data_IF_809949915726
#
_entry.id   IF_809949915726
#
_cell.length_a   1.000
_cell.length_b   1.000
_cell.length_c   1.000
_cell.angle_alpha   90.00
_cell.angle_beta   90.00
_cell.angle_gamma   90.00
#
_symmetry.space_group_name_H-M   'P 1'
#
loop_
_entity.id
_entity.type
_entity.pdbx_description
1 polymer ?
#
# COMPACT_ATOMS: atom_id res chain seq x y z
N UNK A 1 -33.43 50.79 14.06
CA UNK A 1 -32.54 51.08 12.71
C UNK A 1 -31.30 50.00 12.34
N UNK A 2 -31.52 49.53 11.52
CA UNK A 2 -30.81 48.86 10.47
C UNK A 2 -28.90 48.42 11.17
N UNK A 3 -29.06 46.89 11.72
CA UNK A 3 -27.88 46.64 11.61
C UNK A 3 -27.30 45.54 10.51
N UNK A 4 -26.58 45.86 9.30
CA UNK A 4 -26.31 45.39 8.02
C UNK A 4 -25.77 43.83 8.10
N UNK A 5 -26.56 42.80 8.29
CA UNK A 5 -26.23 41.61 7.67
C UNK A 5 -25.09 41.26 6.40
N UNK A 6 -24.25 40.87 6.43
CA UNK A 6 -23.43 40.12 5.71
C UNK A 6 -23.17 39.05 5.47
N UNK A 7 -24.07 37.95 4.16
CA UNK A 7 -23.93 37.11 3.23
C UNK A 7 -22.68 36.50 3.34
N UNK A 8 -22.82 34.91 3.87
CA UNK A 8 -22.04 34.22 4.37
C UNK A 8 -22.13 33.26 2.63
N UNK A 9 -21.06 32.78 2.24
CA UNK A 9 -21.17 31.65 0.79
C UNK A 9 -21.64 30.27 1.20
N UNK A 10 -22.32 30.04 0.70
CA UNK A 10 -23.01 28.50 0.90
C UNK A 10 -21.73 27.82 0.52
N UNK A 11 -21.47 26.37 1.18
CA UNK A 11 -20.28 25.63 1.64
C UNK A 11 -21.00 24.99 0.53
N UNK A 12 -20.65 24.22 -1.09
CA UNK A 12 -21.04 23.13 -1.24
C UNK A 12 -20.56 21.60 -0.51
N UNK A 13 -21.59 21.09 0.07
CA UNK A 13 -21.34 20.43 0.61
C UNK A 13 -19.99 18.92 -0.24
N UNK A 14 -18.96 19.16 0.35
CA UNK A 14 -17.93 17.86 0.43
C UNK A 14 -17.82 16.72 0.67
N UNK A 15 -18.01 15.96 -0.74
CA UNK A 15 -18.27 14.49 -0.44
C UNK A 15 -17.10 13.83 0.47
N UNK A 16 -17.52 13.50 1.81
CA UNK A 16 -16.56 12.73 2.09
C UNK A 16 -15.94 11.14 1.38
N UNK A 17 -14.82 11.16 1.49
CA UNK A 17 -13.94 10.38 0.50
C UNK A 17 -14.98 8.88 0.80
N UNK A 18 -15.32 7.33 0.60
CA UNK A 18 -15.71 6.54 1.07
C UNK A 18 -14.61 5.67 0.80
N UNK A 19 -14.70 4.91 1.75
CA UNK A 19 -14.24 3.27 2.24
C UNK A 19 -13.27 2.47 2.01
N UNK A 20 -12.29 2.27 2.36
CA UNK A 20 -10.93 0.96 1.97
C UNK A 20 -12.11 -0.55 1.89
N UNK A 21 -12.02 -1.40 0.81
CA UNK A 21 -12.40 -2.14 0.63
C UNK A 21 -12.82 -3.34 1.84
N UNK A 22 -14.17 -3.88 1.75
CA UNK A 22 -14.29 -4.54 3.34
C UNK A 22 -14.47 -5.72 3.00
N UNK A 23 -14.10 -6.63 1.64
CA UNK A 23 -14.04 -7.58 0.96
C UNK A 23 -13.27 -7.60 -0.09
N UNK A 24 -12.40 -8.39 -0.54
CA UNK A 24 -11.86 -9.13 -1.79
C UNK A 24 -12.30 -10.30 -2.55
N UNK A 25 -13.25 -10.15 -3.66
CA UNK A 25 -14.29 -10.59 -4.49
C UNK A 25 -13.18 -11.07 -5.90
N UNK A 26 -13.31 -12.35 -5.74
CA UNK A 26 -12.95 -12.81 -7.61
C UNK A 26 -14.21 -12.15 -8.53
N UNK A 27 -14.06 -11.78 -9.01
CA UNK A 27 -14.95 -10.87 -9.96
C UNK A 27 -15.36 -11.87 -11.29
N UNK A 28 -14.64 -12.68 -11.88
CA UNK A 28 -14.97 -13.19 -12.36
C UNK A 28 -16.25 -14.40 -12.75
N UNK A 29 -16.41 -14.67 -11.44
CA UNK A 29 -17.66 -15.41 -10.82
C UNK A 29 -19.03 -14.41 -10.88
N UNK A 30 -18.91 -13.12 -11.49
CA UNK A 30 -19.94 -12.36 -10.90
C UNK A 30 -19.76 -11.45 -12.53
N UNK A 31 -19.78 -12.35 -12.98
CA UNK A 31 -19.29 -11.27 -14.68
C UNK A 31 -20.75 -10.71 -15.20
N UNK A 32 -22.04 -11.12 -15.53
CA UNK A 32 -23.25 -10.49 -15.99
C UNK A 32 -23.53 -9.73 -15.02
N UNK A 33 -23.45 -9.23 -13.83
CA UNK A 33 -23.45 -8.73 -12.84
C UNK A 33 -22.30 -7.41 -13.00
N UNK A 34 -21.08 -7.84 -13.26
CA UNK A 34 -19.97 -6.57 -13.07
C UNK A 34 -19.87 -5.86 -13.93
N UNK A 35 -19.32 -6.99 -15.23
CA UNK A 35 -19.03 -6.29 -16.74
C UNK A 35 -20.17 -5.75 -17.48
N UNK A 36 -19.84 -4.81 -18.08
CA UNK A 36 -20.73 -3.98 -19.26
C UNK A 36 -20.19 -4.55 -20.54
N UNK A 37 -19.28 -5.17 -20.77
CA UNK A 37 -18.97 -6.06 -21.81
C UNK A 37 -17.17 -6.64 -21.61
N UNK A 38 -17.16 -7.83 -22.20
CA UNK A 38 -15.71 -8.58 -22.18
C UNK A 38 -15.77 -9.08 -23.92
N UNK A 39 -14.38 -9.03 -24.29
CA UNK A 39 -13.92 -8.96 -25.48
C UNK A 39 -12.27 -9.59 -25.83
N UNK A 40 -12.68 -10.82 -26.55
CA UNK A 40 -11.24 -11.36 -26.62
C UNK A 40 -10.46 -10.93 -27.81
N UNK A 41 -9.48 -10.10 -28.10
CA UNK A 41 -9.22 -9.87 -29.34
C UNK A 41 -10.01 -8.59 -30.46
N UNK A 42 -10.57 -8.01 -29.83
CA UNK A 42 -12.03 -6.78 -30.05
C UNK A 42 -12.86 -7.98 -30.15
N UNK A 43 -13.68 -9.26 -30.27
CA UNK A 43 -14.28 -10.02 -30.22
C UNK A 43 -15.10 -9.86 -29.04
N UNK A 44 -16.53 -10.09 -29.08
CA UNK A 44 -17.83 -9.42 -27.94
C UNK A 44 -17.44 -10.95 -27.58
N UNK A 45 -17.42 -10.80 -26.17
CA UNK A 45 -17.89 -12.56 -25.50
C UNK A 45 -19.11 -12.46 -25.01
N UNK A 46 -20.08 -13.20 -24.61
CA UNK A 46 -21.24 -13.03 -23.10
C UNK A 46 -20.23 -12.24 -21.64
N UNK A 47 -20.55 -11.79 -21.19
CA UNK A 47 -20.33 -10.67 -19.56
C UNK A 47 -20.40 -11.80 -18.87
N UNK A 48 -20.74 -13.19 -18.80
CA UNK A 48 -20.87 -14.15 -17.79
C UNK A 48 -19.64 -15.20 -18.48
N UNK A 49 -18.93 -14.73 -19.92
CA UNK A 49 -17.74 -15.78 -20.19
C UNK A 49 -16.78 -16.09 -19.83
N UNK A 50 -16.46 -15.26 -18.76
CA UNK A 50 -15.28 -15.12 -18.52
C UNK A 50 -14.68 -16.31 -17.21
N UNK A 51 -15.62 -16.79 -16.82
CA UNK A 51 -16.11 -18.05 -15.81
C UNK A 51 -15.96 -19.33 -16.37
N UNK A 52 -16.22 -19.06 -17.69
CA UNK A 52 -15.98 -20.43 -19.07
C UNK A 52 -14.44 -20.24 -19.32
N UNK A 53 -14.00 -21.34 -19.64
CA UNK A 53 -12.83 -21.31 -20.33
C UNK A 53 -12.63 -21.11 -21.47
N UNK A 54 -11.41 -20.10 -21.65
CA UNK A 54 -11.49 -19.26 -22.60
C UNK A 54 -10.10 -20.20 -23.77
N UNK A 55 -10.99 -20.11 -24.94
CA UNK A 55 -9.71 -20.40 -25.77
C UNK A 55 -8.80 -19.68 -26.83
N UNK A 56 -7.50 -19.92 -27.14
CA UNK A 56 -6.54 -18.79 -27.25
C UNK A 56 -6.54 -19.35 -29.00
N UNK A 57 -6.30 -18.60 -29.93
CA UNK A 57 -6.75 -18.46 -31.32
C UNK A 57 -5.11 -17.95 -32.00
N UNK A 58 -4.56 -16.67 -30.93
CA UNK A 58 -3.34 -15.94 -31.17
C UNK A 58 -2.03 -15.91 -30.62
N UNK A 59 -1.16 -15.55 -30.28
CA UNK A 59 -0.41 -14.71 -29.44
C UNK A 59 0.26 -13.47 -29.92
N UNK A 60 0.03 -12.27 -29.60
CA UNK A 60 -0.61 -11.96 -27.91
C UNK A 60 -2.13 -12.04 -28.41
N UNK A 61 -2.42 -12.74 -27.04
CA UNK A 61 -3.85 -12.45 -27.01
C UNK A 61 -4.72 -11.18 -25.70
N UNK A 62 -5.64 -10.42 -26.47
CA UNK A 62 -5.82 -9.27 -25.03
C UNK A 62 -7.50 -10.04 -25.12
N UNK A 63 -7.83 -10.11 -23.49
CA UNK A 63 -8.82 -9.95 -22.80
C UNK A 63 -9.15 -8.63 -22.10
N UNK A 64 -10.25 -8.00 -23.11
CA UNK A 64 -10.54 -6.08 -22.61
C UNK A 64 -11.73 -6.66 -21.58
N UNK A 65 -12.09 -6.05 -20.83
CA UNK A 65 -13.36 -5.81 -19.42
C UNK A 65 -13.44 -4.54 -19.31
N UNK A 66 -15.07 -3.93 -19.80
CA UNK A 66 -15.28 -2.71 -18.94
C UNK A 66 -16.01 -3.07 -18.09
N UNK A 67 -16.05 -2.07 -16.85
CA UNK A 67 -16.73 -2.96 -15.76
C UNK A 67 -18.22 -1.60 -15.72
N UNK A 68 -19.07 -2.08 -15.50
CA UNK A 68 -20.50 -1.06 -15.11
C UNK A 68 -19.71 -0.01 -13.81
N UNK A 69 -19.55 -0.34 -12.80
CA UNK A 69 -19.00 0.36 -11.75
C UNK A 69 -17.72 0.74 -11.92
N UNK A 70 -17.17 1.14 -11.06
CA UNK A 70 -15.91 1.30 -10.53
C UNK A 70 -15.18 0.14 -9.50
N UNK A 71 -14.02 -0.27 -10.36
CA UNK A 71 -13.85 -1.48 -9.10
C UNK A 71 -12.28 -1.07 -8.38
N UNK A 72 -12.02 -1.46 -7.29
CA UNK A 72 -10.71 -1.65 -7.11
C UNK A 72 -10.07 -2.86 -7.09
N UNK A 73 -9.09 -3.05 -8.45
CA UNK A 73 -8.66 -3.80 -9.16
C UNK A 73 -7.01 -3.93 -7.95
N UNK A 74 -6.73 -5.67 -6.99
CA UNK A 74 -5.63 -6.19 -6.45
C UNK A 74 -4.99 -6.72 -6.95
N UNK A 75 -5.58 -7.81 -7.83
CA UNK A 75 -4.82 -8.77 -8.62
C UNK A 75 -5.43 -9.50 -9.90
N UNK A 76 -4.56 -9.62 -10.51
CA UNK A 76 -5.23 -10.51 -12.09
C UNK A 76 -3.95 -11.66 -12.04
N UNK A 77 -4.92 -13.07 -12.36
CA UNK A 77 -3.86 -14.13 -12.26
C UNK A 77 -4.63 -15.16 -13.48
N UNK A 78 -3.66 -15.99 -13.69
CA UNK A 78 -4.07 -17.26 -13.98
C UNK A 78 -4.36 -18.39 -13.62
N UNK A 79 -5.34 -18.67 -12.97
CA UNK A 79 -5.79 -20.03 -12.17
C UNK A 79 -5.11 -21.33 -12.69
N UNK A 80 -5.17 -21.64 -14.07
CA UNK A 80 -4.47 -23.00 -14.07
C UNK A 80 -3.32 -23.17 -14.91
N UNK A 81 -1.95 -22.27 -14.40
CA UNK A 81 -0.69 -22.11 -15.48
C UNK A 81 -0.43 -23.23 -16.29
N UNK A 82 -0.52 -24.15 -15.71
CA UNK A 82 0.07 -25.52 -16.06
C UNK A 82 -0.37 -26.14 -17.01
N UNK A 83 -2.31 -25.95 -16.93
CA UNK A 83 -2.49 -26.60 -17.99
C UNK A 83 -3.09 -25.60 -19.52
N UNK A 84 -2.92 -24.29 -19.15
CA UNK A 84 -3.00 -23.35 -19.65
C UNK A 84 -1.48 -23.13 -20.49
N UNK A 85 -0.54 -23.55 -19.84
CA UNK A 85 0.75 -23.23 -20.45
C UNK A 85 1.21 -21.76 -20.12
N UNK A 86 0.84 -20.82 -19.73
CA UNK A 86 0.90 -19.55 -19.51
C UNK A 86 2.03 -19.19 -19.02
N UNK A 87 3.11 -18.42 -19.79
CA UNK A 87 4.43 -17.79 -18.48
C UNK A 87 4.51 -16.43 -18.31
N UNK A 88 3.68 -16.06 -19.13
CA UNK A 88 3.60 -14.06 -19.31
C UNK A 88 2.49 -13.67 -19.41
N UNK A 89 2.23 -12.68 -18.54
CA UNK A 89 0.56 -12.01 -19.21
C UNK A 89 1.13 -10.41 -19.01
N UNK A 90 0.66 -9.85 -18.73
CA UNK A 90 0.75 -8.05 -18.76
C UNK A 90 -1.14 -7.83 -18.50
N UNK A 91 -1.01 -6.73 -17.59
CA UNK A 91 -2.68 -6.59 -17.52
C UNK A 91 -2.23 -4.55 -17.17
N UNK A 92 -3.26 -4.00 -17.70
CA UNK A 92 -3.07 -2.57 -17.56
C UNK A 92 -5.04 -2.01 -17.57
N UNK A 93 -4.58 -1.21 -16.82
CA UNK A 93 -6.13 -0.40 -16.44
C UNK A 93 -6.42 0.79 -17.42
N UNK A 94 -7.20 1.49 -17.68
CA UNK A 94 -7.44 2.98 -18.43
C UNK A 94 -7.11 3.69 -17.35
N UNK A 95 -6.33 3.82 -16.10
CA UNK A 95 -5.56 4.50 -15.27
C UNK A 95 -3.96 4.32 -15.42
N UNK A 96 -3.48 3.12 -16.03
CA UNK A 96 -2.61 2.87 -16.52
C UNK A 96 -1.60 3.45 -17.78
N UNK A 97 -0.76 4.25 -17.40
CA UNK A 97 -0.22 5.21 -18.78
C UNK A 97 0.87 3.75 -19.82
N UNK A 98 1.17 2.43 -18.70
CA UNK A 98 1.93 1.60 -19.38
C UNK A 98 1.38 -0.27 -19.00
N UNK A 99 1.18 -0.99 -19.68
CA UNK A 99 1.00 -1.81 -19.46
C UNK A 99 2.22 -3.16 -18.08
N UNK A 100 1.45 -3.28 -16.93
CA UNK A 100 2.75 -4.11 -16.10
C UNK A 100 2.36 -5.41 -16.29
N UNK A 101 3.91 -5.88 -16.72
CA UNK A 101 3.91 -7.14 -17.38
C UNK A 101 4.48 -8.05 -16.00
N UNK A 102 4.23 -9.06 -15.89
CA UNK A 102 4.85 -9.97 -14.86
C UNK A 102 5.98 -10.92 -15.88
N UNK A 103 7.27 -10.87 -15.60
CA UNK A 103 8.00 -11.56 -15.70
C UNK A 103 8.22 -13.19 -15.34
N UNK A 104 7.54 -13.23 -14.11
CA UNK A 104 7.75 -14.61 -13.76
C UNK A 104 7.01 -16.04 -14.22
N UNK A 105 8.00 -17.13 -14.96
CA UNK A 105 6.73 -17.63 -15.61
C UNK A 105 6.53 -18.92 -14.58
N UNK A 106 6.67 -19.39 -13.32
CA UNK A 106 5.67 -19.60 -12.38
C UNK A 106 4.77 -19.66 -11.62
N UNK A 107 4.77 -18.27 -11.78
CA UNK A 107 2.82 -17.62 -11.05
C UNK A 107 2.70 -16.14 -11.70
N UNK A 108 1.81 -16.29 -13.15
CA UNK A 108 1.50 -15.21 -14.21
C UNK A 108 0.41 -14.40 -13.21
N UNK A 109 1.09 -13.32 -12.38
CA UNK A 109 0.02 -12.58 -11.57
C UNK A 109 0.79 -11.07 -11.34
N UNK A 110 -0.64 -10.11 -11.94
CA UNK A 110 -0.07 -9.10 -11.79
C UNK A 110 -1.29 -8.48 -10.63
N UNK A 111 0.11 -7.72 -9.52
CA UNK A 111 -0.24 -7.01 -8.36
C UNK A 111 -0.60 -5.69 -8.61
N UNK A 112 -1.59 -4.97 -8.49
CA UNK A 112 -2.40 -3.46 -8.00
C UNK A 112 -2.00 -3.43 -6.75
N UNK A 113 -1.65 -2.26 -6.57
CA UNK A 113 -2.03 -1.26 -5.39
C UNK A 113 -3.21 -0.61 -4.71
N UNK A 114 -4.37 -1.68 -4.00
CA UNK A 114 -5.53 -1.36 -3.84
C UNK A 114 -5.76 -0.25 -3.14
N UNK A 115 -4.99 0.98 -3.16
CA UNK A 115 -5.51 2.34 -2.95
C UNK A 115 -6.15 3.08 -4.16
N UNK A 116 -7.66 3.44 -3.77
CA UNK A 116 -8.90 4.02 -4.22
C UNK A 116 -8.87 4.24 -5.91
N UNK A 117 -8.66 3.64 -6.77
CA UNK A 117 -8.65 3.75 -8.42
C UNK A 117 -10.01 2.95 -8.48
N UNK A 118 -11.07 3.81 -9.16
CA UNK A 118 -12.15 3.27 -9.67
C UNK A 118 -12.14 2.93 -11.19
N UNK A 119 -11.23 1.56 -11.36
CA UNK A 119 -11.21 1.51 -12.38
C UNK A 119 -12.16 0.71 -13.26
N UNK A 120 -12.33 1.41 -14.23
CA UNK A 120 -13.54 1.02 -15.59
C UNK A 120 -13.33 0.05 -16.88
N UNK A 121 -11.87 0.37 -17.15
CA UNK A 121 -11.47 -0.72 -17.90
C UNK A 121 -9.97 -1.47 -17.45
N UNK A 122 -9.76 -2.89 -18.01
CA UNK A 122 -9.15 -3.57 -17.56
C UNK A 122 -8.69 -4.35 -18.95
N UNK A 123 -7.25 -4.48 -19.45
CA UNK A 123 -6.67 -5.10 -20.64
C UNK A 123 -6.07 -6.40 -20.05
N UNK A 124 -6.33 -7.66 -20.41
CA UNK A 124 -5.52 -8.20 -20.06
C UNK A 124 -4.93 -8.69 -20.83
N UNK A 125 -3.29 -9.04 -20.91
CA UNK A 125 -2.54 -9.48 -22.33
C UNK A 125 -2.01 -10.84 -21.73
N UNK A 126 -1.68 -11.71 -22.71
CA UNK A 126 -1.70 -12.98 -22.86
C UNK A 126 -0.05 -12.96 -23.98
N UNK A 127 1.23 -12.85 -22.98
CA UNK A 127 1.91 -12.51 -23.71
C UNK A 127 2.92 -13.64 -24.23
N UNK A 128 3.19 -14.71 -23.82
CA UNK A 128 4.45 -16.01 -24.08
C UNK A 128 3.42 -17.45 -23.08
N UNK A 129 3.78 -18.04 -23.81
CA UNK A 129 3.18 -20.01 -23.64
C UNK A 129 4.87 -20.71 -23.60
N UNK A 130 4.70 -21.65 -23.01
CA UNK A 130 5.89 -22.41 -22.89
C UNK A 130 5.84 -23.24 -24.27
N UNK A 131 5.08 -23.77 -25.08
CA UNK A 131 5.10 -24.16 -26.13
C UNK A 131 4.17 -23.80 -27.61
N UNK A 132 4.34 -23.94 -28.38
CA UNK A 132 3.79 -23.11 -29.53
C UNK A 132 2.60 -23.66 -30.04
N UNK A 133 1.96 -25.11 -29.66
CA UNK A 133 0.02 -24.98 -29.39
C UNK A 133 -0.48 -24.41 -28.68
N UNK A 134 -1.33 -23.71 -28.98
CA UNK A 134 -2.23 -22.68 -27.97
C UNK A 134 -2.78 -23.51 -27.37
N UNK A 135 -2.75 -23.46 -25.95
CA UNK A 135 -4.15 -23.98 -25.37
C UNK A 135 -5.63 -23.66 -24.95
N UNK A 136 -6.10 -24.64 -25.28
CA UNK A 136 -7.94 -24.81 -25.87
C UNK A 136 -8.63 -24.50 -24.58
N UNK A 137 -7.47 -24.52 -23.19
CA UNK A 137 -8.22 -23.69 -22.11
C UNK A 137 -7.55 -23.25 -21.11
N UNK A 138 -8.20 -21.44 -20.75
CA UNK A 138 -7.56 -20.75 -20.04
C UNK A 138 -8.45 -20.40 -19.39
N UNK A 139 -8.12 -20.55 -17.86
CA UNK A 139 -8.71 -19.83 -16.99
C UNK A 139 -8.25 -18.64 -16.26
N UNK A 140 -8.91 -17.34 -15.97
CA UNK A 140 -8.56 -16.31 -15.56
C UNK A 140 -9.26 -16.10 -13.91
N UNK A 141 -8.33 -15.45 -12.98
CA UNK A 141 -9.06 -14.93 -11.98
C UNK A 141 -8.87 -13.19 -11.85
N UNK A 142 -9.79 -12.39 -11.38
CA UNK A 142 -9.79 -10.54 -11.58
C UNK A 142 -10.48 -10.73 -9.85
N UNK A 143 -8.99 -10.37 -8.81
CA UNK A 143 -9.47 -10.39 -7.48
C UNK A 143 -9.54 -8.70 -7.68
N UNK A 144 -10.63 -8.35 -6.69
CA UNK A 144 -10.70 -6.83 -6.58
C UNK A 144 -12.28 -6.37 -4.98
N UNK A 145 -12.27 -5.41 -5.65
CA UNK A 145 -13.16 -4.87 -4.58
C UNK A 145 -14.28 -3.74 -5.40
N UNK A 146 -16.06 -3.94 -5.06
CA UNK A 146 -16.47 -2.83 -5.41
C UNK A 146 -16.62 -1.96 -4.31
N UNK A 147 -16.79 -0.16 -4.48
CA UNK A 147 -17.73 0.32 -3.51
C UNK A 147 -19.00 0.19 -3.50
N UNK A 148 -19.59 0.10 -2.58
CA UNK A 148 -20.95 -0.15 -2.15
C UNK A 148 -21.77 1.27 -2.95
N UNK A 149 -21.99 1.48 -4.10
CA UNK A 149 -22.68 1.99 -5.34
C UNK A 149 -24.47 1.54 -4.51
N UNK A 150 -25.16 2.05 -3.35
CA UNK A 150 -25.97 1.74 -2.88
C UNK A 150 -26.96 0.73 -3.95
N UNK A 151 -26.43 -0.58 -3.52
CA UNK A 151 -27.68 -1.64 -3.73
C UNK A 151 -28.04 -1.85 -2.48
N UNK A 152 -28.97 -1.51 -2.74
CA UNK A 152 -30.31 -1.80 -1.12
C UNK A 152 -30.38 -2.79 -1.23
N UNK A 153 -29.89 -3.20 -0.16
CA UNK A 153 -30.37 -5.15 0.71
C UNK A 153 -30.17 -4.69 1.67
N UNK A 154 -31.24 -4.30 2.98
CA UNK A 154 -31.60 -4.68 4.28
C UNK A 154 -31.05 -6.22 5.27
N UNK A 155 -30.57 -5.61 6.62
CA UNK A 155 -29.58 -5.91 6.86
C UNK A 155 -29.33 -7.41 8.02
N UNK A 156 -28.51 -7.70 8.43
CA UNK A 156 -27.89 -8.27 9.75
C UNK A 156 -27.22 -7.83 10.40
N UNK A 157 -27.48 -7.42 11.76
CA UNK A 157 -26.27 -7.33 12.76
C UNK A 157 -25.70 -8.52 13.12
N UNK A 158 -24.84 -8.53 14.02
CA UNK A 158 -23.89 -9.02 15.07
C UNK A 158 -22.72 -8.19 15.54
N UNK A 159 -22.78 -8.16 17.09
CA UNK A 159 -21.93 -7.08 17.10
C UNK A 159 -21.07 -8.07 18.60
N UNK A 160 -19.86 -8.21 18.62
CA UNK A 160 -18.93 -8.80 19.82
C UNK A 160 -17.76 -8.05 20.01
N UNK A 161 -17.73 -7.62 21.23
CA UNK A 161 -16.98 -7.17 22.06
C UNK A 161 -15.02 -6.59 21.81
N UNK A 162 -14.87 -5.60 22.35
CA UNK A 162 -13.43 -5.42 22.44
C UNK A 162 -12.20 -6.19 23.52
N UNK A 163 -11.12 -6.62 23.09
CA UNK A 163 -10.17 -7.06 23.98
C UNK A 163 -8.73 -6.19 24.17
N UNK A 164 -8.33 -6.10 25.22
CA UNK A 164 -7.14 -4.49 25.21
C UNK A 164 -6.16 -4.78 24.73
N UNK A 165 -5.25 -3.22 24.47
CA UNK A 165 -4.11 -3.20 23.57
C UNK A 165 -2.87 -2.71 24.65
N UNK A 166 -2.29 -3.90 24.59
CA UNK A 166 -0.72 -3.38 25.47
C UNK A 166 -0.08 -1.96 24.42
N UNK A 167 0.28 -1.15 25.39
CA UNK A 167 1.15 0.21 25.15
C UNK A 167 2.61 -0.09 25.10
N UNK A 168 3.20 0.44 24.05
CA UNK A 168 4.74 0.31 23.74
C UNK A 168 5.07 1.56 23.57
N UNK A 169 6.49 2.22 23.80
CA UNK A 169 6.74 3.55 24.19
C UNK A 169 7.79 3.92 22.97
N UNK A 170 7.12 5.05 22.47
CA UNK A 170 8.41 5.60 21.27
C UNK A 170 10.09 6.24 21.94
N UNK A 171 10.89 6.08 21.61
CA UNK A 171 12.34 6.50 21.74
C UNK A 171 12.28 7.73 20.86
N UNK A 172 12.45 8.71 21.67
CA UNK A 172 12.97 10.42 21.13
C UNK A 172 13.95 10.46 20.18
N UNK A 173 13.89 10.93 18.84
CA UNK A 173 15.01 11.35 18.20
C UNK A 173 14.17 12.61 17.54
N UNK A 174 15.40 13.89 17.47
CA UNK A 174 14.44 15.30 17.11
C UNK A 174 14.45 14.72 15.78
N UNK A 175 13.39 14.53 15.38
CA UNK A 175 12.88 15.59 13.75
C UNK A 175 12.16 16.51 13.78
N UNK A 176 12.95 17.64 12.74
CA UNK A 176 12.27 18.64 12.46
C UNK A 176 10.99 18.80 12.23
N UNK A 177 9.46 18.50 12.99
CA UNK A 177 8.53 18.33 12.96
C UNK A 177 7.47 19.52 12.02
N UNK A 178 6.86 18.96 10.98
CA UNK A 178 6.20 19.90 9.94
C UNK A 178 4.93 19.94 10.87
N UNK A 179 4.70 20.93 11.62
CA UNK A 179 3.67 20.75 12.16
C UNK A 179 2.11 20.34 11.71
N UNK A 180 1.66 19.24 12.23
CA UNK A 180 0.40 18.45 11.41
C UNK A 180 0.54 16.92 11.01
N UNK A 181 1.87 15.99 11.56
CA UNK A 181 1.40 14.53 11.21
C UNK A 181 2.38 13.78 12.41
N UNK A 182 2.22 12.52 12.47
CA UNK A 182 2.99 11.57 13.56
C UNK A 182 3.78 10.70 12.64
N UNK A 183 4.85 11.14 13.56
CA UNK A 183 6.38 10.95 12.59
C UNK A 183 6.15 9.26 13.14
N UNK A 184 6.14 8.08 11.63
CA UNK A 184 6.23 6.69 11.93
C UNK A 184 7.26 5.91 10.94
N UNK A 185 7.56 4.86 11.69
CA UNK A 185 8.66 3.82 11.23
C UNK A 185 7.62 3.02 10.24
N UNK A 186 8.44 2.92 9.00
CA UNK A 186 7.43 2.68 7.60
C UNK A 186 7.87 1.49 7.37
N UNK A 187 8.81 1.05 7.70
CA UNK A 187 9.58 -0.76 7.50
C UNK A 187 8.97 -1.52 8.90
N UNK A 188 7.87 -1.83 9.00
CA UNK A 188 7.06 -2.69 9.48
C UNK A 188 7.12 -4.61 8.99
N UNK A 189 6.94 -5.19 9.92
CA UNK A 189 6.54 -6.42 8.97
C UNK A 189 6.21 -6.76 8.25
N UNK A 190 4.53 -5.94 8.05
CA UNK A 190 3.52 -5.85 6.70
C UNK A 190 4.20 -5.78 5.59
N UNK A 191 4.97 -3.84 5.83
CA UNK A 191 5.77 -3.69 4.32
C UNK A 191 7.34 -4.45 4.40
N UNK A 192 7.71 -4.86 5.29
CA UNK A 192 8.95 -5.94 4.85
C UNK A 192 8.36 -7.26 4.41
N UNK A 193 7.46 -8.15 4.57
CA UNK A 193 6.83 -9.07 3.25
C UNK A 193 6.96 -8.88 2.12
N UNK A 194 6.74 -7.35 1.54
CA UNK A 194 6.35 -7.04 0.35
C UNK A 194 7.66 -6.43 -0.22
N UNK A 195 8.71 -6.58 0.38
CA UNK A 195 9.88 -6.18 0.13
C UNK A 195 10.31 -7.22 -1.12
N UNK A 196 10.83 -6.37 -2.30
CA UNK A 196 11.47 -7.14 -3.30
C UNK A 196 12.73 -6.64 -3.72
N UNK A 197 13.64 -7.42 -4.31
CA UNK A 197 14.94 -7.71 -4.21
C UNK A 197 15.45 -8.24 -5.57
N UNK A 198 16.00 -7.35 -6.36
CA UNK A 198 16.42 -7.54 -7.45
C UNK A 198 18.20 -7.83 -7.80
N UNK A 199 18.55 -8.41 -8.46
CA UNK A 199 18.53 -9.18 -9.12
C UNK A 199 18.40 -10.58 -8.78
N UNK A 200 19.15 -10.88 -7.78
CA UNK A 200 18.78 -12.45 -6.85
C UNK A 200 17.71 -12.23 -5.67
N UNK A 201 16.65 -12.79 -5.85
CA UNK A 201 15.47 -12.70 -4.51
C UNK A 201 15.69 -13.28 -3.37
N UNK A 202 15.42 -13.14 -2.60
CA UNK A 202 15.88 -13.31 -1.08
C UNK A 202 15.06 -14.74 -0.48
N UNK A 203 15.58 -15.46 -0.41
CA UNK A 203 14.69 -16.86 0.48
C UNK A 203 13.09 -16.59 1.01
N UNK A 204 12.47 -17.18 0.76
CA UNK A 204 11.04 -16.86 1.30
C UNK A 204 11.16 -16.24 3.06
N UNK A 205 10.51 -15.42 3.04
CA UNK A 205 10.52 -15.11 5.12
C UNK A 205 11.90 -14.11 5.43
N UNK A 206 12.85 -14.23 4.44
CA UNK A 206 14.13 -13.37 4.65
C UNK A 206 13.86 -11.84 4.73
N UNK A 207 13.30 -11.24 3.85
CA UNK A 207 12.55 -10.27 3.78
C UNK A 207 12.33 -9.09 5.61
N UNK A 208 12.23 -10.21 6.17
CA UNK A 208 11.26 -9.72 7.26
C UNK A 208 12.46 -9.23 8.10
N UNK A 209 13.91 -9.48 8.03
CA UNK A 209 14.87 -8.50 8.81
C UNK A 209 15.69 -7.32 8.10
N UNK A 210 14.80 -6.94 6.76
CA UNK A 210 14.98 -5.95 6.57
C UNK A 210 14.56 -4.89 8.05
N UNK A 211 13.56 -5.21 8.72
CA UNK A 211 12.96 -4.25 9.69
C UNK A 211 14.26 -3.37 10.76
N UNK A 212 14.23 -3.07 11.20
CA UNK A 212 14.98 -1.72 11.76
C UNK A 212 15.02 -2.66 13.37
N UNK A 213 14.22 -3.25 13.45
CA UNK A 213 14.46 -4.51 15.07
C UNK A 213 15.37 -5.55 14.80
N UNK A 214 15.08 -5.68 13.56
CA UNK A 214 16.34 -7.47 13.20
C UNK A 214 17.37 -7.06 13.86
N UNK A 215 17.75 -7.78 14.15
CA UNK A 215 19.90 -7.53 15.11
C UNK A 215 20.67 -8.89 13.98
N UNK A 216 19.89 -9.34 12.87
CA UNK A 216 20.82 -9.99 11.81
C UNK A 216 21.00 -9.16 11.04
N UNK A 217 19.87 -8.42 10.42
CA UNK A 217 19.41 -7.91 8.95
C UNK A 217 19.91 -8.56 7.70
N UNK A 218 19.59 -8.53 6.37
CA UNK A 218 19.42 -8.79 5.35
C UNK A 218 20.92 -9.11 4.97
N UNK A 219 21.54 -10.42 4.88
CA UNK A 219 22.81 -10.47 3.84
C UNK A 219 22.57 -11.44 2.57
N UNK A 220 23.35 -10.08 1.72
CA UNK A 220 23.14 -10.40 0.20
C UNK A 220 23.89 -11.64 -0.18
N UNK A 221 24.04 -12.49 -1.37
CA UNK A 221 24.88 -13.50 -1.73
C UNK A 221 26.55 -13.12 -1.97
N UNK A 222 27.50 -13.28 -2.32
CA UNK A 222 28.77 -13.21 -1.81
C UNK A 222 28.73 -12.70 -3.70
N UNK A 223 28.00 -12.65 -5.10
CA UNK A 223 28.51 -12.29 -6.09
C UNK A 223 27.03 -10.82 -5.95
N UNK A 224 26.60 -10.50 -5.10
CA UNK A 224 25.36 -9.46 -4.80
C UNK A 224 25.92 -8.28 -4.71
N UNK A 225 26.91 -7.58 -5.05
CA UNK A 225 27.33 -6.29 -5.15
C UNK A 225 26.20 -5.13 -4.78
N UNK A 226 25.41 -5.30 -5.88
CA UNK A 226 25.02 -3.54 -6.24
C UNK A 226 23.31 -4.14 -6.37
N UNK A 227 22.68 -5.14 -5.17
CA UNK A 227 21.26 -5.00 -5.23
C UNK A 227 20.31 -4.34 -5.18
N UNK A 228 18.99 -4.15 -6.02
CA UNK A 228 18.13 -2.66 -5.69
C UNK A 228 16.91 -3.89 -5.10
N UNK A 229 16.82 -2.70 -3.50
CA UNK A 229 15.43 -3.10 -2.78
C UNK A 229 14.37 -2.50 -2.74
N UNK A 230 13.79 -2.88 -3.46
CA UNK A 230 12.06 -2.09 -3.64
C UNK A 230 11.26 -2.37 -2.20
N UNK A 231 10.86 -1.39 -1.61
CA UNK A 231 9.65 -0.79 -0.33
C UNK A 231 8.46 -0.41 -1.01
N UNK A 232 7.60 -1.14 -0.47
CA UNK A 232 6.20 -0.68 -1.32
C UNK A 232 5.87 -0.44 0.28
N UNK A 233 4.96 0.46 0.20
CA UNK A 233 4.71 1.50 1.68
C UNK A 233 3.39 0.50 2.28
N UNK A 234 2.80 0.20 1.01
CA UNK A 234 1.41 -0.09 1.68
C UNK A 234 0.30 1.13 1.66
N UNK A 235 0.98 2.13 2.26
CA UNK A 235 0.41 3.67 2.15
C UNK A 235 1.16 4.78 1.59
N UNK A 236 0.55 5.61 0.83
CA UNK A 236 1.08 6.43 0.51
C UNK A 236 1.29 7.35 2.04
N UNK A 237 3.02 7.99 2.13
CA UNK A 237 3.68 8.49 2.88
C UNK A 237 4.24 9.53 2.33
N UNK A 238 4.74 10.57 3.79
CA UNK A 238 5.92 11.83 3.19
C UNK A 238 7.03 11.39 3.86
N UNK A 239 7.85 10.90 3.14
CA UNK A 239 9.23 9.94 3.59
C UNK A 239 9.92 11.58 4.40
N UNK A 240 10.54 11.50 5.96
CA UNK A 240 11.35 12.06 6.52
C UNK A 240 12.71 11.99 6.36
N UNK A 241 13.05 10.34 6.63
CA UNK A 241 14.79 10.04 6.49
C UNK A 241 14.46 8.77 5.67
N UNK A 242 15.57 8.03 5.13
CA UNK A 242 15.91 6.91 4.27
C UNK A 242 17.42 6.90 5.01
N UNK A 243 17.73 5.93 5.85
CA UNK A 243 18.95 5.61 6.83
C UNK A 243 19.04 4.05 6.70
N UNK A 244 20.38 3.22 6.56
CA UNK A 244 20.26 2.10 6.19
C UNK A 244 21.52 2.46 7.73
N UNK A 245 21.14 1.76 8.47
CA UNK A 245 22.23 1.52 9.91
C UNK A 245 22.82 0.18 9.76
N UNK A 246 23.91 0.60 10.15
CA UNK A 246 25.73 0.23 10.42
C UNK A 246 25.75 -0.60 11.71
N UNK A 247 25.20 -0.09 12.96
CA UNK A 247 25.38 -0.04 14.34
C UNK A 247 24.54 -1.23 14.61
N UNK A 248 22.78 -1.44 14.23
CA UNK A 248 22.25 -2.08 14.35
C UNK A 248 22.54 -3.84 14.13
N UNK A 249 22.80 -4.28 13.63
CA UNK A 249 23.64 -5.48 12.91
C UNK A 249 25.37 -5.61 13.19
N UNK A 250 25.64 -6.62 13.31
CA UNK A 250 26.74 -7.13 13.82
C UNK A 250 27.81 -7.24 13.01
N UNK A 251 27.18 -7.20 11.45
CA UNK A 251 28.32 -7.27 10.07
C UNK A 251 27.40 -6.35 9.31
N UNK A 252 26.54 -5.33 9.67
CA UNK A 252 26.40 -4.13 8.51
C UNK A 252 27.52 -3.25 8.19
N UNK A 253 27.47 -3.62 6.83
CA UNK A 253 28.89 -2.78 5.90
C UNK A 253 28.34 -1.67 5.00
N UNK A 254 27.04 -1.55 4.43
CA UNK A 254 26.52 -0.53 3.62
C UNK A 254 27.44 0.73 3.78
N UNK A 255 27.99 1.35 2.44
CA UNK A 255 28.57 2.66 2.68
C UNK A 255 27.70 3.37 1.85
N UNK A 256 27.43 3.15 0.94
CA UNK A 256 26.76 4.13 -0.19
C UNK A 256 25.79 3.34 -0.79
N UNK A 257 24.27 4.37 -0.72
CA UNK A 257 23.07 3.64 -1.62
C UNK A 257 22.97 4.82 -2.22
N UNK A 258 21.99 4.73 -3.41
CA UNK A 258 21.01 5.58 -4.16
C UNK A 258 19.30 5.09 -4.08
N UNK A 259 18.59 6.30 -4.18
CA UNK A 259 17.16 6.33 -3.80
C UNK A 259 16.27 7.29 -5.00
N UNK A 260 15.11 5.84 -5.73
CA UNK A 260 14.55 6.42 -6.19
C UNK A 260 13.20 6.62 -5.93
N UNK A 261 12.60 7.93 -5.47
CA UNK A 261 10.94 8.02 -4.51
C UNK A 261 10.32 7.81 -6.09
N UNK A 262 8.73 6.94 -5.82
CA UNK A 262 7.46 6.89 -6.88
C UNK A 262 6.17 7.41 -5.92
N UNK A 263 5.54 7.94 -6.42
CA UNK A 263 4.21 8.63 -6.84
C UNK A 263 3.42 7.33 -6.40
N UNK A 264 2.28 7.80 -5.88
CA UNK A 264 1.26 6.68 -5.93
C UNK A 264 0.92 6.02 -6.82
N UNK A 265 1.26 6.80 -8.11
CA UNK A 265 0.92 6.88 -9.50
C UNK A 265 2.30 5.77 -10.40
N UNK A 266 2.75 5.60 -9.07
CA UNK A 266 4.14 5.02 -9.97
C UNK A 266 5.03 5.99 -10.64
N UNK A 267 4.73 7.15 -11.14
CA UNK A 267 6.20 7.85 -11.46
C UNK A 267 7.10 8.00 -10.76
N UNK A 268 8.47 8.63 -11.12
CA UNK A 268 9.33 8.48 -10.48
C UNK A 268 9.00 10.18 -10.00
N UNK A 269 9.27 10.49 -8.67
CA UNK A 269 9.25 11.79 -8.29
C UNK A 269 10.77 12.52 -8.28
N UNK A 270 11.65 12.13 -8.22
CA UNK A 270 13.44 12.48 -8.99
C UNK A 270 13.63 11.57 -9.83
N UNK A 271 13.77 13.15 -11.10
CA UNK A 271 14.01 12.54 -12.10
C UNK A 271 15.47 11.75 -12.03
N UNK A 272 16.82 11.89 -11.01
CA UNK A 272 17.70 11.57 -11.00
C UNK A 272 17.40 10.31 -9.58
N UNK A 273 18.27 9.40 -9.52
CA UNK A 273 18.66 8.76 -8.14
C UNK A 273 19.15 9.63 -7.63
N UNK A 274 18.94 9.84 -5.98
CA UNK A 274 18.97 10.47 -5.13
C UNK A 274 20.60 9.65 -4.53
N UNK A 275 22.01 10.32 -4.35
CA UNK A 275 22.83 9.72 -3.62
C UNK A 275 23.13 9.84 -2.17
N UNK A 276 23.29 8.79 -1.33
CA UNK A 276 23.27 8.81 0.15
C UNK A 276 24.56 9.48 0.23
N UNK A 277 24.84 10.16 1.53
CA UNK A 277 26.10 10.49 1.88
C UNK A 277 26.92 8.97 2.28
N UNK A 278 28.27 9.46 2.30
CA UNK A 278 29.21 7.93 2.34
C UNK A 278 29.15 7.79 3.87
N UNK A 279 29.34 6.53 4.43
CA UNK A 279 29.41 5.93 5.64
C UNK A 279 30.55 5.96 6.30
N UNK A 280 31.59 6.65 6.64
CA UNK A 280 33.22 6.08 6.91
C UNK A 280 33.23 4.21 7.82
N UNK A 281 34.00 4.29 7.18
CA UNK A 281 34.53 2.94 7.27
C UNK A 281 34.66 2.55 8.73
N UNK A 282 35.49 3.37 9.73
CA UNK A 282 35.39 3.04 10.77
C UNK A 282 34.52 3.88 12.04
N UNK A 283 33.62 4.09 11.71
CA UNK A 283 32.47 4.70 12.03
C UNK A 283 31.14 4.05 11.73
N UNK A 284 30.69 3.12 12.86
CA UNK A 284 29.02 2.53 12.17
C UNK A 284 28.09 3.37 12.50
N UNK A 285 28.52 3.91 13.33
CA UNK A 285 27.90 5.15 14.03
C UNK A 285 27.34 6.26 13.11
N UNK A 286 27.87 6.46 12.11
CA UNK A 286 27.25 7.47 10.88
C UNK A 286 27.30 7.07 9.85
N UNK A 287 25.97 6.23 10.11
CA UNK A 287 25.22 5.84 8.58
C UNK A 287 25.35 6.46 7.33
N UNK A 288 25.27 5.64 6.33
CA UNK A 288 24.59 6.40 5.09
C UNK A 288 23.30 6.73 5.41
N UNK A 289 23.17 7.90 4.64
CA UNK A 289 21.69 8.90 4.67
C UNK A 289 21.77 9.55 3.55
N UNK A 290 20.08 9.69 3.43
CA UNK A 290 19.96 10.77 2.21
C UNK A 290 19.99 12.62 2.63
N UNK A 291 20.52 13.30 1.92
CA UNK A 291 20.03 14.90 2.65
C UNK A 291 18.60 14.50 2.68
N UNK A 292 18.21 15.20 3.33
CA UNK A 292 17.00 15.58 3.78
C UNK A 292 16.23 16.60 2.72
N UNK A 293 16.72 17.97 2.49
CA UNK A 293 16.63 18.44 1.24
C UNK A 293 16.20 18.25 -0.24
N UNK A 294 16.37 17.10 -0.18
CA UNK A 294 16.46 16.32 -1.69
C UNK A 294 15.28 14.82 -1.11
N UNK A 295 14.69 14.65 0.00
CA UNK A 295 13.95 14.06 0.16
C UNK A 295 12.30 14.68 -0.32
N UNK A 296 11.01 14.97 -1.08
CA UNK A 296 10.20 15.30 -1.45
C UNK A 296 9.16 15.12 -0.08
N UNK A 297 9.81 16.05 0.46
CA UNK A 297 8.69 16.31 1.71
C UNK A 297 7.07 17.22 2.20
N UNK A 298 7.08 16.87 0.42
CA UNK A 298 5.16 17.41 0.55
C UNK A 298 4.96 16.53 -0.56
N UNK A 299 5.44 15.87 -0.84
CA UNK A 299 4.99 14.77 -1.73
C UNK A 299 4.38 13.49 -1.34
N UNK A 300 3.55 12.72 -1.66
CA UNK A 300 3.31 11.62 -1.10
C UNK A 300 3.86 10.54 -1.75
N UNK A 301 4.41 9.72 -1.40
CA UNK A 301 5.53 8.44 -1.87
C UNK A 301 4.73 7.39 -1.59
N UNK A 302 4.78 6.38 -2.71
CA UNK A 302 4.17 4.89 -2.65
C UNK A 302 4.83 3.91 -2.23
N UNK A 303 6.47 4.36 -3.18
CA UNK A 303 7.52 3.76 -3.00
C UNK A 303 8.73 4.14 -3.32
N UNK A 304 9.42 3.36 -2.43
CA UNK A 304 10.91 3.81 -2.81
C UNK A 304 11.84 2.54 -3.50
N UNK A 305 12.88 3.20 -4.13
CA UNK A 305 13.83 2.19 -4.61
C UNK A 305 15.02 2.20 -4.34
N UNK A 306 15.73 1.47 -3.90
CA UNK A 306 17.00 1.59 -3.08
C UNK A 306 17.77 1.09 -3.70
N UNK A 307 18.92 1.24 -4.41
CA UNK A 307 20.40 0.36 -4.80
C UNK A 307 21.53 0.89 -3.94
N UNK A 308 22.13 -0.50 -3.67
CA UNK A 308 22.86 -0.31 -3.13
C UNK A 308 24.40 -0.03 -3.85
N UNK A 309 25.33 0.85 -3.74
CA UNK A 309 26.05 1.40 -4.82
C UNK A 309 27.44 0.89 -4.16
N UNK A 310 27.66 0.76 -2.40
CA UNK A 310 29.05 0.62 -2.20
C UNK A 310 29.11 0.73 -1.14
N UNK A 311 29.93 -0.50 -0.20
CA UNK A 311 30.35 -1.49 0.95
C UNK A 311 31.56 -1.33 1.50
N UNK A 312 31.62 -0.98 2.94
CA UNK A 312 33.05 -0.14 3.30
C UNK A 312 34.04 -1.18 3.42
N UNK A 313 34.24 -2.37 3.24
CA UNK A 313 35.12 -3.48 2.78
C UNK A 313 35.34 -3.83 0.99
N UNK A 314 33.93 -3.27 0.63
CA UNK A 314 34.35 -3.74 -0.96
C UNK A 314 33.67 -5.38 -1.19
N UNK A 315 33.13 -5.95 -0.13
CA UNK A 315 32.07 -7.11 -0.46
C UNK A 315 30.46 -6.52 -0.70
N UNK A 316 30.02 -7.48 -0.80
CA UNK A 316 28.55 -8.04 -0.57
C UNK A 316 27.74 -6.73 0.12
N UNK A 317 26.97 -6.39 -0.05
CA UNK A 317 26.11 -6.19 1.42
C UNK A 317 25.82 -7.09 2.67
N UNK A 318 25.88 -6.68 3.31
CA UNK A 318 25.50 -7.31 4.67
C UNK A 318 24.91 -7.03 5.83
N UNK A 319 23.77 -7.35 6.52
CA UNK A 319 23.29 -7.01 8.04
C UNK A 319 22.24 -5.45 7.57
N UNK A 320 22.01 -5.52 6.23
CA UNK A 320 20.98 -4.70 5.86
C UNK A 320 20.03 -4.69 6.52
N UNK A 321 20.08 -3.04 7.53
CA UNK A 321 18.50 -3.09 7.97
C UNK A 321 17.65 -1.38 7.09
N UNK A 322 16.41 -1.39 6.93
CA UNK A 322 15.89 -0.33 6.23
C UNK A 322 15.32 1.03 7.31
N UNK A 323 16.11 1.75 7.48
CA UNK A 323 15.49 2.92 8.54
C UNK A 323 14.85 3.48 7.58
N UNK A 324 13.49 3.69 7.25
CA UNK A 324 12.69 4.66 6.94
C UNK A 324 11.51 5.24 7.58
N UNK A 325 11.89 6.68 8.10
CA UNK A 325 10.84 7.22 9.05
C UNK A 325 10.42 8.24 7.56
N UNK A 326 8.27 8.32 7.81
CA UNK A 326 7.58 8.71 7.41
C UNK A 326 6.96 9.44 8.34
N UNK A 327 5.48 10.23 7.66
CA UNK A 327 4.78 10.93 8.30
C UNK A 327 3.28 10.53 7.28
N UNK A 328 2.33 10.40 8.28
CA UNK A 328 1.06 10.44 7.61
C UNK A 328 0.42 11.29 8.12
N UNK A 329 -0.46 11.85 7.58
CA UNK A 329 -0.99 13.17 8.19
C UNK A 329 -2.40 12.55 9.29
N UNK A 330 -2.40 12.90 10.40
CA UNK A 330 -2.87 12.56 11.77
C UNK A 330 -4.65 13.13 11.28
N UNK A 331 -5.15 11.75 11.30
CA UNK A 331 -6.31 12.37 11.32
C UNK A 331 -6.90 12.61 12.59
N UNK A 332 -7.04 14.10 12.15
CA UNK A 332 -7.66 14.46 13.80
C UNK A 332 -9.49 14.08 13.80
N UNK A 333 -9.21 12.81 14.63
CA UNK A 333 -11.23 12.43 14.93
C UNK A 333 -11.24 13.75 15.72
N UNK A 334 -12.27 14.42 15.77
CA UNK A 334 -12.94 16.18 16.27
C UNK A 334 -13.83 15.45 17.20
N UNK A 335 -13.78 14.74 17.95
CA UNK A 335 -15.07 13.84 18.99
C UNK A 335 -15.34 15.23 19.34
N UNK A 336 -16.46 15.84 18.77
CA UNK A 336 -17.73 16.22 18.97
C UNK A 336 -18.37 15.85 20.22
N UNK A 337 -18.20 16.16 21.41
CA UNK A 337 -18.92 15.83 22.58
C UNK A 337 -19.73 16.78 22.88
N UNK A 338 -21.07 16.46 21.93
CA UNK A 338 -22.46 17.76 22.73
C UNK A 338 -22.81 17.41 23.94
N UNK A 339 -22.63 18.25 24.72
CA UNK A 339 -23.09 18.13 26.15
C UNK A 339 -24.88 17.90 26.21
N UNK A 340 -24.87 16.82 26.78
CA UNK A 340 -26.43 16.34 27.28
C UNK A 340 -26.73 16.90 28.51
N UNK A 341 -27.10 17.85 28.09
CA UNK A 341 -28.00 18.36 29.43
C UNK A 341 -28.60 17.28 30.15
N UNK A 342 -28.22 17.10 31.35
CA UNK A 342 -29.40 16.23 32.21
C UNK A 342 -30.47 16.97 32.78
N UNK A 343 -31.27 16.47 32.85
CA UNK A 343 -32.64 17.10 33.15
C UNK A 343 -32.64 16.26 34.64
N UNK A 344 -32.64 17.17 35.99
CA UNK A 344 -32.76 16.68 37.07
C UNK A 344 -34.41 16.54 37.73
N UNK A 345 -34.62 15.11 37.51
CA UNK A 345 -35.65 14.67 38.31
C UNK A 345 -35.57 14.54 40.48
N UNK A 346 -36.84 15.12 40.64
CA UNK A 346 -36.83 15.70 42.21
C UNK A 346 -37.15 14.29 42.42
N UNK A 347 -36.43 14.23 43.72
CA UNK A 347 -36.66 13.15 44.80
C UNK A 347 -35.96 13.34 46.19
N UNK A 348 -36.56 13.78 47.10
CA UNK A 348 -37.01 14.40 48.45
C UNK A 348 -35.87 13.41 49.49
N UNK A 349 -35.16 14.08 50.03
CA UNK A 349 -35.13 13.59 51.83
C UNK A 349 -34.26 14.52 52.41
N UNK A 350 -34.88 15.06 53.51
CA UNK A 350 -34.58 16.35 54.32
C UNK A 350 -33.48 16.52 55.04
N UNK A 351 -33.46 17.18 55.48
CA UNK A 351 -32.18 18.08 56.70
C UNK A 351 -32.90 18.51 57.90
N UNK A 352 -32.42 17.53 59.34
CA UNK A 352 -33.05 18.05 60.37
C UNK A 352 -31.43 19.16 60.50
N UNK A 353 -31.99 19.82 60.93
CA UNK A 353 -30.84 20.82 62.40
C UNK A 353 -32.14 21.53 63.02
N UNK A 354 -31.69 21.79 64.33
CA UNK A 354 -32.04 22.28 65.11
C UNK A 354 -32.38 22.31 66.43
N UNK A 355 -30.86 22.65 66.90
CA UNK A 355 -31.14 22.82 68.56
C UNK A 355 -30.24 24.23 69.08
N UNK A 356 -31.97 24.83 69.36
CA UNK A 356 -31.51 26.14 70.21
C UNK A 356 -32.20 25.94 71.20
N UNK A 357 -31.04 26.34 72.71
CA UNK A 357 -32.00 26.68 73.84
C UNK A 357 -31.81 28.39 74.01
N UNK A 358 -32.49 29.32 74.62
CA UNK A 358 -32.43 30.03 75.29
C UNK A 358 -33.79 30.86 75.35
N UNK A 359 -34.17 30.60 76.45
CA UNK A 359 -35.64 31.50 77.76
C UNK A 359 -36.44 32.98 76.50
#
# INVERSE_FOLDING_TARGET
SAATGTTGPTTAARLTPTTVCKEIVDFTQLGSVLFASVSVNNLKFPTDGLEKKLSLSTLPTTVSIIFKHGVIIHNVSVLNPSESRVISISAQTDLDFEPINNPNPAIPVVVYNPHEEDVRELDITILKIKDPSLPTKLQLAIYGCTTPSTISTKPLIETTSPQLVSTTQPSTRSGTTRNGCTEIQLVDEAVSKNIIVTPNPLPIGENIKFQPTSQQGVSFGENDRTPTITVNFGKPAEVQSVTLPRDRTPNGNVAQFEVTFYSPHGHKINHKPILSSSSPNENKKKPAELDSSQIPSNTRVSRVVITIVSTTNGESPKGVVLDIQACTEATTETTNVTPVSTGFTSGSRGTGTGTGTGT
#
